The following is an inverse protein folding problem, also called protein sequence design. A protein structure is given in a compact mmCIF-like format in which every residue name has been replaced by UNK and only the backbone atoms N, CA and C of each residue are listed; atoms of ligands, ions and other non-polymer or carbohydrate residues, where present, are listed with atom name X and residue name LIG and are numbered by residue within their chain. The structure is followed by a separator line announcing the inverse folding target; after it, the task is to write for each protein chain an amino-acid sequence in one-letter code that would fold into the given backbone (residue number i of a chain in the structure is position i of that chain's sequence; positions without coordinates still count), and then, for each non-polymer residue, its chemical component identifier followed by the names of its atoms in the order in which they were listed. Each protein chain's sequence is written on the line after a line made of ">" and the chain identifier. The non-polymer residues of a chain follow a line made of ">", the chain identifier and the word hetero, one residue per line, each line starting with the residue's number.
data_IF_497058655431
#
_entry.id   IF_497058655431
#
_cell.length_a   1.000
_cell.length_b   1.000
_cell.length_c   1.000
_cell.angle_alpha   90.00
_cell.angle_beta   90.00
_cell.angle_gamma   90.00
#
_symmetry.space_group_name_H-M   'P 1'
#
loop_
_entity.id
_entity.type
_entity.pdbx_description
1 polymer ?
#
# COMPACT_ATOMS: atom_id res chain seq x y z
N UNK A 1 -28.86 28.69 32.33
CA UNK A 1 -29.08 30.16 31.28
C UNK A 1 -28.18 30.32 31.17
N UNK A 2 -28.38 30.64 29.37
CA UNK A 2 -27.67 30.64 28.45
C UNK A 2 -27.16 32.07 28.49
N UNK A 3 -25.54 32.49 28.26
CA UNK A 3 -25.18 34.13 28.94
C UNK A 3 -26.06 35.37 27.21
N UNK A 4 -26.23 34.86 26.37
CA UNK A 4 -26.65 35.51 24.75
C UNK A 4 -28.00 34.97 24.31
N UNK A 5 -28.73 35.34 23.29
CA UNK A 5 -29.75 34.89 22.59
C UNK A 5 -28.56 33.87 21.53
N UNK A 6 -27.93 33.96 20.99
CA UNK A 6 -26.78 33.41 20.06
C UNK A 6 -26.69 32.04 20.62
N UNK A 7 -26.11 31.91 21.68
CA UNK A 7 -25.94 30.59 22.10
C UNK A 7 -27.48 29.55 22.16
N UNK A 8 -28.83 30.42 22.78
CA UNK A 8 -30.06 29.80 22.92
C UNK A 8 -30.53 29.19 21.64
N UNK A 9 -30.32 30.00 20.57
CA UNK A 9 -30.66 29.35 19.39
C UNK A 9 -29.47 28.62 18.68
N UNK A 10 -28.20 28.26 19.15
CA UNK A 10 -27.77 27.25 18.57
C UNK A 10 -27.87 26.02 19.33
N UNK A 11 -28.32 26.00 20.32
CA UNK A 11 -28.56 25.26 20.96
C UNK A 11 -29.96 24.62 20.89
N UNK A 12 -31.26 25.23 20.42
CA UNK A 12 -32.59 25.09 19.93
C UNK A 12 -32.47 24.45 18.28
N UNK A 13 -30.91 25.34 17.82
CA UNK A 13 -31.16 24.41 16.18
C UNK A 13 -30.35 22.77 16.20
N UNK A 14 -29.94 23.06 17.42
CA UNK A 14 -29.05 21.53 17.43
C UNK A 14 -30.11 20.44 18.19
N UNK A 15 -31.08 20.82 18.71
CA UNK A 15 -32.36 19.89 19.31
C UNK A 15 -33.11 19.71 17.78
N UNK A 16 -33.41 20.71 17.00
CA UNK A 16 -34.16 20.83 15.78
C UNK A 16 -33.59 19.66 14.85
N UNK A 17 -32.10 19.45 14.66
CA UNK A 17 -31.33 18.82 13.86
C UNK A 17 -31.44 17.23 14.22
N UNK A 18 -31.10 17.27 15.81
CA UNK A 18 -30.50 15.87 16.68
C UNK A 18 -32.00 15.06 17.18
N UNK A 19 -32.73 15.59 17.47
CA UNK A 19 -34.03 15.10 18.07
C UNK A 19 -35.05 14.86 17.04
N UNK A 20 -35.43 13.37 17.11
CA UNK A 20 -36.40 12.80 16.42
C UNK A 20 -37.91 13.66 16.76
N UNK A 21 -39.17 14.31 15.91
CA UNK A 21 -40.40 14.52 16.11
C UNK A 21 -41.06 13.98 16.89
N UNK A 22 -40.91 12.81 17.43
CA UNK A 22 -41.43 12.47 18.75
C UNK A 22 -40.76 12.59 19.94
N UNK A 23 -39.47 12.54 20.23
CA UNK A 23 -38.51 13.32 20.97
C UNK A 23 -38.88 14.89 21.47
N UNK A 24 -39.08 15.35 20.32
CA UNK A 24 -39.46 17.08 20.50
C UNK A 24 -41.57 17.05 20.77
N UNK A 25 -42.01 16.59 20.17
CA UNK A 25 -43.48 16.45 20.76
C UNK A 25 -43.53 16.21 22.50
N UNK A 26 -42.58 15.27 22.97
CA UNK A 26 -42.71 14.75 23.91
C UNK A 26 -41.95 15.92 25.11
N UNK A 27 -41.16 16.56 24.54
CA UNK A 27 -40.32 17.41 25.33
C UNK A 27 -41.27 18.77 25.01
N UNK A 28 -41.99 19.32 24.11
CA UNK A 28 -42.78 20.42 23.93
C UNK A 28 -44.20 20.11 24.99
N UNK A 29 -44.19 18.66 24.84
CA UNK A 29 -45.38 18.06 25.57
C UNK A 29 -45.33 18.54 27.66
N UNK A 30 -43.99 18.19 27.58
CA UNK A 30 -43.46 18.91 29.02
C UNK A 30 -43.61 20.25 29.21
N UNK A 31 -42.98 20.65 29.09
CA UNK A 31 -43.39 22.52 28.69
C UNK A 31 -44.98 22.81 28.96
N UNK A 32 -45.88 21.98 28.08
CA UNK A 32 -47.48 22.61 28.62
C UNK A 32 -48.11 21.44 29.78
N UNK A 33 -47.53 21.32 30.61
CA UNK A 33 -47.69 21.00 31.62
C UNK A 33 -46.90 21.50 32.73
N UNK A 34 -46.05 22.16 32.67
CA UNK A 34 -45.34 22.98 33.55
C UNK A 34 -45.58 24.73 33.43
N UNK A 35 -46.26 25.19 34.39
CA UNK A 35 -46.35 26.84 33.93
C UNK A 35 -45.10 27.29 34.47
N UNK A 36 -44.29 27.01 34.82
CA UNK A 36 -42.72 27.26 35.70
C UNK A 36 -41.82 27.82 34.44
N UNK A 37 -41.61 28.73 33.65
CA UNK A 37 -40.39 29.21 32.89
C UNK A 37 -38.91 28.57 33.33
N UNK A 38 -38.93 28.86 34.42
CA UNK A 38 -37.84 28.53 34.92
C UNK A 38 -37.17 26.84 34.79
N UNK A 39 -38.34 26.22 35.38
CA UNK A 39 -38.17 24.83 35.27
C UNK A 39 -38.35 24.04 34.15
N UNK A 40 -39.00 25.45 32.82
CA UNK A 40 -38.80 24.89 31.10
C UNK A 40 -37.62 24.78 30.80
N UNK A 41 -36.79 26.11 30.97
CA UNK A 41 -35.57 26.55 30.57
C UNK A 41 -34.83 25.26 31.06
N UNK A 42 -34.56 24.92 32.17
CA UNK A 42 -33.70 24.09 32.70
C UNK A 42 -33.79 22.54 31.93
N UNK A 43 -35.33 22.16 31.82
CA UNK A 43 -35.44 21.33 30.98
C UNK A 43 -34.80 21.35 29.09
N UNK A 44 -34.92 22.64 28.93
CA UNK A 44 -34.13 22.44 27.40
C UNK A 44 -32.59 22.50 27.39
N UNK A 45 -31.99 23.10 28.45
CA UNK A 45 -30.58 23.08 28.78
C UNK A 45 -30.52 21.55 28.95
N UNK A 46 -31.60 20.33 29.87
CA UNK A 46 -30.60 19.07 30.10
C UNK A 46 -31.39 18.44 28.86
N UNK A 47 -31.92 18.97 27.91
CA UNK A 47 -32.42 18.35 26.78
C UNK A 47 -30.28 18.27 25.89
N UNK A 48 -30.36 19.42 25.44
CA UNK A 48 -29.58 20.34 25.09
C UNK A 48 -28.00 19.36 25.42
N UNK A 49 -28.20 19.46 26.72
CA UNK A 49 -26.22 18.90 27.10
C UNK A 49 -26.70 16.80 26.86
N UNK A 50 -27.90 16.34 27.43
CA UNK A 50 -27.47 15.02 27.07
C UNK A 50 -27.98 15.02 25.44
N UNK A 51 -28.00 15.69 24.31
CA UNK A 51 -28.06 15.55 23.02
C UNK A 51 -26.37 15.39 22.88
N UNK A 52 -25.93 16.56 23.12
CA UNK A 52 -24.31 16.72 22.90
C UNK A 52 -23.40 15.92 23.17
N UNK A 53 -23.71 15.36 24.47
CA UNK A 53 -23.20 13.91 24.87
C UNK A 53 -23.45 12.48 24.08
N UNK A 54 -24.27 12.28 24.01
CA UNK A 54 -24.84 11.13 22.82
C UNK A 54 -24.40 11.57 21.15
N UNK A 55 -24.24 12.67 20.68
CA UNK A 55 -23.45 12.72 19.91
C UNK A 55 -21.55 12.47 19.98
N UNK A 56 -21.40 13.43 20.79
CA UNK A 56 -19.91 13.01 21.49
C UNK A 56 -19.61 11.70 22.05
N UNK A 57 -20.21 10.54 22.12
CA UNK A 57 -20.26 9.45 22.35
C UNK A 57 -20.23 8.71 21.19
N UNK A 58 -21.38 9.07 20.50
CA UNK A 58 -21.93 8.08 19.11
C UNK A 58 -20.73 8.68 18.15
N UNK A 59 -20.50 9.53 18.03
CA UNK A 59 -19.14 10.10 17.05
C UNK A 59 -17.37 9.24 17.93
N UNK A 60 -17.46 9.03 19.04
CA UNK A 60 -16.08 8.57 19.78
C UNK A 60 -16.11 6.90 19.68
N UNK A 61 -16.95 6.53 19.24
CA UNK A 61 -17.82 5.20 19.30
C UNK A 61 -17.20 4.70 18.07
N UNK A 62 -17.45 5.36 16.88
CA UNK A 62 -18.13 5.06 15.45
C UNK A 62 -15.96 5.45 15.01
N UNK A 63 -15.45 6.05 15.63
CA UNK A 63 -13.91 6.27 15.63
C UNK A 63 -12.87 5.23 16.58
N UNK A 64 -13.25 5.05 17.45
CA UNK A 64 -12.70 3.59 17.94
C UNK A 64 -12.97 2.11 16.95
N UNK A 65 -14.09 2.50 16.51
CA UNK A 65 -14.12 1.22 15.74
C UNK A 65 -13.95 1.43 14.43
N UNK A 66 -13.71 2.02 13.82
CA UNK A 66 -12.82 2.19 12.89
C UNK A 66 -10.99 2.26 12.91
N UNK A 67 -10.61 2.61 14.13
CA UNK A 67 -8.93 2.50 14.53
C UNK A 67 -9.07 0.77 14.83
N UNK A 68 -10.24 0.45 15.54
CA UNK A 68 -9.87 -1.24 16.02
C UNK A 68 -9.38 -1.70 14.38
N UNK A 69 -10.27 -2.00 13.24
CA UNK A 69 -10.43 -2.35 12.17
C UNK A 69 -9.46 -1.90 12.05
N UNK A 70 -8.73 -1.07 11.46
CA UNK A 70 -7.27 -0.92 11.17
C UNK A 70 -6.24 -1.41 11.90
N UNK A 71 -6.29 -1.59 13.31
CA UNK A 71 -5.73 -2.18 13.62
C UNK A 71 -5.53 -3.48 13.73
N UNK A 72 -6.78 -3.95 13.89
CA UNK A 72 -6.80 -5.81 13.30
C UNK A 72 -6.34 -5.95 11.90
N UNK A 73 -6.57 -5.22 10.87
CA UNK A 73 -6.01 -5.00 9.43
C UNK A 73 -5.07 -5.00 9.46
N UNK A 74 -3.96 -4.36 10.42
CA UNK A 74 -2.38 -3.98 10.26
C UNK A 74 -1.52 -5.18 10.69
N UNK A 75 -2.17 -5.69 11.92
CA UNK A 75 -2.06 -7.14 12.85
C UNK A 75 -1.93 -8.23 11.90
N UNK A 76 -3.09 -8.28 11.04
CA UNK A 76 -3.78 -9.29 10.00
C UNK A 76 -2.11 -9.45 9.00
N UNK A 77 -1.89 -8.49 8.37
CA UNK A 77 -1.39 -8.35 7.23
C UNK A 77 0.20 -8.34 7.64
N UNK A 78 0.69 -7.60 8.83
CA UNK A 78 2.08 -8.18 9.55
C UNK A 78 2.09 -10.05 9.32
N UNK A 79 1.10 -10.48 10.28
CA UNK A 79 0.80 -11.92 10.83
C UNK A 79 1.17 -12.58 9.03
N UNK A 80 0.41 -12.30 8.11
CA UNK A 80 0.45 -12.42 6.47
C UNK A 80 2.00 -12.53 5.83
N UNK A 81 2.56 -11.02 6.81
CA UNK A 81 4.40 -10.85 5.93
C UNK A 81 5.44 -11.76 6.43
N UNK A 82 4.86 -11.75 7.67
CA UNK A 82 5.74 -12.38 8.53
C UNK A 82 5.45 -14.27 8.15
N UNK A 83 4.67 -14.50 7.45
CA UNK A 83 4.69 -16.38 7.35
C UNK A 83 5.05 -16.28 5.98
N UNK A 84 4.38 -14.91 5.05
CA UNK A 84 5.32 -15.30 3.74
C UNK A 84 6.79 -14.83 4.17
N UNK A 85 7.33 -14.69 4.77
CA UNK A 85 8.56 -14.37 5.36
C UNK A 85 9.81 -15.60 5.88
N UNK A 86 8.08 -16.18 6.92
CA UNK A 86 9.12 -17.64 7.11
C UNK A 86 9.05 -18.64 6.38
N UNK A 87 8.51 -18.69 5.29
CA UNK A 87 8.61 -19.78 3.87
C UNK A 87 9.20 -19.46 3.00
N UNK A 88 10.36 -18.51 2.78
CA UNK A 88 11.44 -17.64 1.78
C UNK A 88 11.66 -18.77 0.66
N UNK A 89 11.37 -18.50 -0.49
CA UNK A 89 12.03 -19.36 -1.66
C UNK A 89 13.56 -19.66 -1.31
N UNK A 90 14.12 -20.72 -1.37
CA UNK A 90 15.62 -21.01 -1.24
C UNK A 90 15.96 -20.58 -2.48
N UNK A 91 17.36 -20.50 -3.21
CA UNK A 91 17.62 -20.65 -4.26
C UNK A 91 17.57 -22.55 -5.16
N UNK A 92 17.50 -22.93 -4.10
CA UNK A 92 17.41 -24.71 -4.78
C UNK A 92 16.25 -24.64 -5.51
N UNK A 93 15.28 -24.01 -4.90
CA UNK A 93 13.49 -24.26 -4.98
C UNK A 93 13.60 -23.09 -6.46
N UNK A 94 14.11 -21.91 -6.40
CA UNK A 94 13.85 -21.26 -7.82
C UNK A 94 14.68 -21.63 -8.98
N UNK A 95 15.64 -22.43 -8.87
CA UNK A 95 16.34 -23.41 -10.05
C UNK A 95 15.51 -24.55 -10.17
N UNK A 96 14.71 -24.87 -9.70
CA UNK A 96 14.03 -25.83 -9.87
C UNK A 96 12.35 -25.75 -10.34
N UNK A 97 12.06 -24.18 -10.25
CA UNK A 97 11.11 -24.06 -10.85
C UNK A 97 11.58 -23.22 -11.99
N UNK A 98 12.90 -22.13 -12.24
CA UNK A 98 13.25 -22.12 -13.62
C UNK A 98 13.32 -23.33 -14.21
N UNK A 99 13.84 -24.50 -13.99
CA UNK A 99 13.74 -25.64 -14.85
C UNK A 99 12.35 -26.18 -15.16
N UNK A 100 11.52 -26.26 -13.94
CA UNK A 100 10.42 -27.17 -14.76
C UNK A 100 9.48 -25.97 -15.47
N UNK A 101 9.77 -24.43 -15.14
CA UNK A 101 9.29 -23.89 -16.50
C UNK A 101 9.39 -24.16 -17.77
N UNK A 102 10.82 -24.46 -17.74
CA UNK A 102 11.73 -24.67 -19.48
C UNK A 102 10.76 -26.26 -19.72
N UNK A 103 11.07 -26.77 -18.74
CA UNK A 103 9.81 -28.45 -18.67
C UNK A 103 8.98 -28.64 -19.70
N UNK A 104 7.74 -27.85 -19.16
CA UNK A 104 6.39 -27.92 -18.65
C UNK A 104 6.49 -26.47 -19.63
N UNK A 105 6.04 -26.17 -21.10
CA UNK A 105 5.44 -24.99 -22.14
C UNK A 105 4.27 -24.92 -21.65
N UNK A 106 3.98 -23.27 -21.96
CA UNK A 106 2.92 -23.01 -22.27
C UNK A 106 1.50 -23.68 -22.90
N UNK A 107 0.28 -23.78 -22.17
CA UNK A 107 -0.80 -24.73 -23.10
C UNK A 107 -1.49 -25.71 -22.37
N UNK A 108 -0.93 -26.26 -21.24
CA UNK A 108 -1.65 -27.17 -20.30
C UNK A 108 -2.14 -26.31 -19.06
N UNK A 109 -3.55 -26.86 -18.91
CA UNK A 109 -4.13 -26.54 -17.79
C UNK A 109 -3.57 -26.72 -16.40
N UNK A 110 -2.72 -28.10 -16.27
CA UNK A 110 -2.36 -28.49 -15.52
C UNK A 110 -0.43 -28.57 -15.33
N UNK A 111 -0.27 -27.32 -15.69
CA UNK A 111 1.02 -26.79 -16.14
C UNK A 111 1.58 -26.60 -15.11
N UNK A 112 1.07 -26.20 -14.15
CA UNK A 112 1.29 -25.40 -12.54
C UNK A 112 1.73 -26.19 -11.42
N UNK A 113 0.83 -27.36 -11.51
CA UNK A 113 0.48 -28.28 -10.44
C UNK A 113 2.12 -29.89 -11.06
N UNK A 114 2.09 -30.00 -12.49
CA UNK A 114 3.30 -30.24 -12.53
C UNK A 114 4.59 -29.44 -12.11
N UNK A 115 4.63 -28.65 -11.94
CA UNK A 115 5.41 -27.69 -11.61
C UNK A 115 5.53 -27.92 -10.11
N UNK A 116 4.83 -27.77 -9.54
CA UNK A 116 4.73 -27.59 -8.03
C UNK A 116 4.99 -29.05 -7.79
N UNK A 117 4.53 -30.03 -8.09
CA UNK A 117 5.58 -31.69 -8.02
C UNK A 117 6.57 -31.97 -8.19
N UNK A 118 7.11 -30.96 -9.60
CA UNK A 118 8.49 -31.31 -9.80
C UNK A 118 9.38 -30.47 -8.97
N UNK A 119 9.00 -29.23 -8.40
CA UNK A 119 10.13 -28.58 -7.49
C UNK A 119 9.94 -28.78 -5.97
N UNK A 120 8.48 -29.76 -5.36
CA UNK A 120 8.65 -30.62 -4.65
C UNK A 120 9.32 -31.72 -4.44
N UNK A 121 9.30 -32.33 -5.61
CA UNK A 121 10.27 -33.69 -6.04
C UNK A 121 11.50 -33.32 -6.12
N UNK A 122 11.93 -32.02 -6.02
CA UNK A 122 13.53 -32.10 -5.80
C UNK A 122 14.19 -31.49 -4.93
N UNK A 123 13.57 -30.64 -3.86
CA UNK A 123 13.72 -29.56 -2.91
C UNK A 123 13.41 -30.10 -1.22
N UNK A 124 12.03 -30.81 -1.54
CA UNK A 124 11.75 -31.30 -0.58
C UNK A 124 11.00 -32.82 -0.29
N UNK A 125 12.53 -33.61 -0.73
CA UNK A 125 12.95 -34.77 -0.46
C UNK A 125 13.00 -35.42 0.49
N UNK A 126 12.36 -36.35 1.55
CA UNK A 126 12.01 -36.39 2.71
C UNK A 126 11.75 -35.17 4.08
N UNK A 127 10.95 -33.97 3.27
CA UNK A 127 10.29 -33.10 4.57
C UNK A 127 9.10 -34.18 4.94
N UNK A 128 8.83 -34.01 5.95
CA UNK A 128 7.59 -35.22 6.51
C UNK A 128 6.46 -34.07 6.80
N UNK A 129 7.58 -32.53 6.94
CA UNK A 129 6.08 -31.50 7.51
C UNK A 129 5.10 -30.71 5.78
N UNK A 130 4.11 -31.27 5.29
CA UNK A 130 3.14 -30.82 4.30
C UNK A 130 3.13 -29.60 4.17
N UNK A 131 3.11 -28.30 4.99
CA UNK A 131 3.58 -26.93 5.47
C UNK A 131 4.66 -26.60 4.37
N UNK A 132 5.55 -26.88 4.38
CA UNK A 132 6.66 -26.41 3.89
C UNK A 132 6.54 -26.35 1.88
N UNK A 133 5.56 -27.66 1.58
CA UNK A 133 5.39 -27.87 0.39
C UNK A 133 4.84 -26.82 -0.73
N UNK A 134 5.59 -26.79 -1.53
CA UNK A 134 4.73 -26.04 -2.49
C UNK A 134 3.92 -26.19 -3.40
N UNK A 135 2.89 -25.23 -3.46
CA UNK A 135 1.87 -25.44 -4.17
C UNK A 135 1.78 -24.68 -5.78
N UNK A 136 0.85 -25.18 -6.67
CA UNK A 136 0.44 -24.27 -8.37
C UNK A 136 0.95 -22.60 -7.80
N UNK A 137 -0.32 -22.62 -7.04
CA UNK A 137 -0.38 -20.72 -6.75
C UNK A 137 1.27 -19.79 -6.29
N UNK A 138 1.75 -20.07 -5.17
CA UNK A 138 3.10 -20.56 -4.85
C UNK A 138 4.27 -20.51 -6.11
N UNK A 139 3.96 -21.59 -7.05
CA UNK A 139 5.01 -21.30 -8.14
C UNK A 139 4.83 -20.17 -8.92
N UNK A 140 3.09 -20.03 -9.64
CA UNK A 140 3.04 -19.13 -9.90
C UNK A 140 3.19 -17.92 -9.89
N UNK A 141 2.96 -17.15 -8.37
CA UNK A 141 3.50 -15.91 -7.55
C UNK A 141 5.50 -16.08 -7.51
N UNK A 142 5.86 -16.57 -7.39
CA UNK A 142 7.55 -16.71 -7.26
C UNK A 142 7.90 -16.52 -9.11
N UNK A 143 7.36 -17.13 -9.70
CA UNK A 143 7.80 -16.98 -11.32
C UNK A 143 7.50 -15.90 -11.66
N UNK A 144 6.52 -15.07 -11.44
CA UNK A 144 5.73 -13.65 -11.88
C UNK A 144 6.69 -12.58 -11.08
N UNK A 145 7.36 -12.79 -9.78
CA UNK A 145 8.15 -12.39 -8.82
C UNK A 145 9.47 -12.30 -9.68
N UNK A 146 10.41 -13.43 -9.98
CA UNK A 146 11.44 -13.56 -10.69
C UNK A 146 11.29 -13.19 -12.15
N UNK A 147 9.83 -12.93 -12.44
CA UNK A 147 10.33 -12.06 -14.30
C UNK A 147 10.25 -11.12 -14.09
N UNK A 148 9.40 -9.90 -12.73
CA UNK A 148 9.80 -8.74 -12.92
C UNK A 148 10.90 -7.72 -11.95
N UNK A 149 11.62 -8.73 -11.11
CA UNK A 149 12.78 -8.30 -10.69
C UNK A 149 14.45 -8.57 -11.24
N UNK A 150 13.97 -9.37 -12.48
CA UNK A 150 15.24 -9.70 -13.61
C UNK A 150 16.59 -10.39 -12.44
N UNK A 151 17.42 -10.95 -13.19
CA UNK A 151 18.27 -12.11 -12.70
C UNK A 151 19.49 -11.81 -10.96
N UNK A 152 19.14 -10.62 -10.70
CA UNK A 152 19.80 -9.91 -9.87
C UNK A 152 19.29 -10.24 -7.98
N UNK A 153 18.05 -10.06 -7.95
CA UNK A 153 17.81 -10.53 -6.30
C UNK A 153 17.55 -11.47 -5.81
N UNK A 154 18.54 -12.40 -6.51
CA UNK A 154 18.27 -14.08 -5.31
C UNK A 154 19.52 -14.10 -4.32
N UNK A 155 19.83 -12.93 -4.06
CA UNK A 155 20.96 -13.14 -2.93
C UNK A 155 20.83 -11.81 -1.92
N UNK A 156 20.07 -11.90 -1.06
CA UNK A 156 19.96 -11.05 0.05
C UNK A 156 20.73 -12.36 1.12
N UNK A 157 21.76 -11.96 1.21
CA UNK A 157 22.52 -13.30 2.08
C UNK A 157 22.18 -13.04 3.87
N UNK A 158 21.26 -13.34 4.47
CA UNK A 158 21.52 -13.50 5.83
C UNK A 158 22.27 -14.53 6.67
N UNK A 159 23.57 -14.05 6.22
CA UNK A 159 24.86 -14.48 6.84
C UNK A 159 26.12 -13.97 6.99
N UNK A 160 26.06 -13.16 8.46
CA UNK A 160 27.51 -12.44 8.56
C UNK A 160 28.17 -13.66 9.58
N UNK A 161 29.25 -14.35 9.04
CA UNK A 161 30.50 -14.66 9.67
C UNK A 161 31.54 -15.35 8.76
N UNK A 162 32.32 -14.52 8.37
CA UNK A 162 33.90 -14.46 8.05
C UNK A 162 34.39 -16.00 8.46
N UNK A 163 35.41 -15.70 7.71
CA UNK A 163 36.22 -15.94 6.52
C UNK A 163 37.83 -16.84 5.89
N UNK A 164 37.58 -16.00 4.43
CA UNK A 164 39.20 -16.89 3.73
C UNK A 164 39.28 -18.31 3.39
N UNK A 165 39.58 -18.45 2.57
CA UNK A 165 41.00 -17.92 1.72
C UNK A 165 41.00 -18.98 -0.36
N UNK A 166 41.01 -17.93 -1.15
CA UNK A 166 42.24 -18.13 -2.32
C UNK A 166 42.33 -19.35 -3.53
N UNK A 167 41.83 -19.18 -4.68
CA UNK A 167 42.72 -18.97 -5.21
C UNK A 167 42.18 -19.20 -6.67
N UNK A 168 42.93 -18.32 -7.64
CA UNK A 168 42.63 -18.77 -9.35
C UNK A 168 43.82 -19.03 -9.59
N UNK A 169 43.51 -19.87 -11.40
CA UNK A 169 43.95 -18.51 -12.37
C UNK A 169 43.37 -19.56 -13.59
N UNK A 170 43.42 -18.18 -14.13
CA UNK A 170 43.02 -17.92 -15.42
C UNK A 170 43.13 -19.17 -16.76
N UNK A 171 42.49 -19.04 -18.27
CA UNK A 171 43.17 -18.60 -18.98
C UNK A 171 42.02 -18.65 -20.24
N UNK A 172 42.17 -17.55 -21.45
CA UNK A 172 41.72 -17.32 -22.43
C UNK A 172 41.07 -17.60 -23.50
N UNK A 173 40.05 -16.91 -23.89
CA UNK A 173 40.34 -16.35 -25.50
C UNK A 173 38.88 -16.89 -26.24
N UNK A 174 38.34 -16.34 -27.48
CA UNK A 174 38.30 -15.32 -28.40
C UNK A 174 36.97 -15.63 -28.93
N UNK A 175 36.15 -14.07 -29.00
CA UNK A 175 36.22 -13.37 -30.40
C UNK A 175 35.18 -13.06 -31.14
N UNK A 176 34.36 -12.09 -30.94
CA UNK A 176 34.13 -11.46 -32.26
C UNK A 176 33.82 -9.95 -32.33
N UNK A 177 33.98 -8.74 -32.61
CA UNK A 177 33.74 -7.75 -32.88
C UNK A 177 32.40 -7.19 -33.70
N UNK A 178 31.58 -5.87 -33.41
CA UNK A 178 32.24 -4.98 -33.91
C UNK A 178 31.14 -3.75 -33.15
N UNK A 179 31.84 -2.40 -33.03
CA UNK A 179 31.52 -1.11 -32.96
C UNK A 179 30.13 -0.39 -32.98
N UNK A 180 30.10 0.48 -32.33
CA UNK A 180 30.68 1.68 -31.93
C UNK A 180 29.63 2.24 -31.23
N UNK A 181 30.06 3.02 -29.88
CA UNK A 181 30.82 4.51 -29.46
C UNK A 181 30.13 5.67 -29.35
N UNK A 182 29.59 6.23 -28.85
CA UNK A 182 30.13 6.64 -27.61
C UNK A 182 28.51 7.31 -26.55
N UNK A 183 28.78 7.78 -25.82
CA UNK A 183 30.03 8.00 -24.37
C UNK A 183 29.34 8.19 -23.09
N UNK A 184 30.35 7.59 -22.02
CA UNK A 184 30.23 7.28 -20.79
C UNK A 184 30.50 8.68 -20.13
N UNK A 185 29.45 8.85 -18.88
CA UNK A 185 29.47 9.29 -17.77
C UNK A 185 28.64 8.65 -16.69
N UNK A 186 29.36 7.90 -15.60
CA UNK A 186 28.75 7.11 -14.25
C UNK A 186 28.18 7.73 -14.01
N UNK A 187 26.91 7.44 -13.25
CA UNK A 187 26.51 7.77 -11.37
C UNK A 187 25.51 6.50 -11.54
N UNK A 188 25.37 5.50 -10.57
CA UNK A 188 24.86 4.18 -10.48
C UNK A 188 24.37 4.90 -9.11
N UNK A 189 23.30 5.53 -8.77
CA UNK A 189 22.26 5.57 -7.75
C UNK A 189 20.94 6.29 -8.17
N UNK A 190 20.00 5.45 -7.91
CA UNK A 190 18.45 5.76 -8.44
C UNK A 190 18.18 6.08 -9.84
N UNK A 191 17.76 4.92 -10.57
CA UNK A 191 17.47 4.54 -12.15
C UNK A 191 16.35 6.06 -12.72
N UNK A 192 16.83 7.85 -12.01
CA UNK A 192 16.50 8.36 -12.40
C UNK A 192 17.73 9.90 -12.86
N UNK A 193 17.61 9.75 -13.85
CA UNK A 193 18.92 11.02 -14.25
C UNK A 193 18.26 12.35 -14.48
N UNK A 194 19.40 13.07 -14.12
CA UNK A 194 18.91 14.60 -13.49
C UNK A 194 18.19 15.31 -15.10
N UNK A 195 18.28 14.88 -16.33
CA UNK A 195 17.55 15.05 -17.57
C UNK A 195 16.52 14.57 -17.15
N UNK A 196 15.93 13.62 -16.78
CA UNK A 196 14.61 12.92 -16.97
C UNK A 196 13.74 13.92 -15.74
N UNK A 197 14.46 14.17 -14.34
CA UNK A 197 13.75 14.71 -13.51
C UNK A 197 13.47 16.02 -13.89
N UNK A 198 14.64 16.80 -14.82
CA UNK A 198 14.00 18.29 -16.05
C UNK A 198 13.17 17.72 -16.49
N UNK A 199 12.63 16.99 -17.26
CA UNK A 199 11.39 16.42 -18.31
C UNK A 199 10.62 16.65 -17.48
N UNK A 200 10.53 16.01 -16.33
CA UNK A 200 9.31 15.24 -15.29
C UNK A 200 8.79 17.11 -14.77
N UNK A 201 9.58 17.61 -14.37
CA UNK A 201 9.31 18.82 -14.22
C UNK A 201 8.45 19.92 -14.97
N UNK A 202 9.00 19.96 -16.40
CA UNK A 202 8.51 21.02 -17.37
C UNK A 202 6.98 20.39 -17.45
N UNK A 203 7.03 18.88 -17.60
CA UNK A 203 5.73 18.34 -18.27
C UNK A 203 4.60 18.55 -17.27
N UNK A 204 5.34 18.62 -15.49
CA UNK A 204 4.58 18.97 -14.70
C UNK A 204 4.08 20.38 -14.57
N UNK A 205 5.14 21.38 -15.46
CA UNK A 205 4.48 23.11 -15.42
C UNK A 205 3.66 23.18 -16.57
N UNK A 206 4.06 22.13 -17.50
CA UNK A 206 3.12 22.34 -18.73
C UNK A 206 1.74 21.72 -18.70
N UNK A 207 1.51 21.09 -17.69
CA UNK A 207 0.32 20.52 -18.08
C UNK A 207 -0.05 20.39 -16.47
N UNK A 208 -1.49 21.55 -16.16
CA UNK A 208 -1.71 21.79 -15.00
C UNK A 208 -2.40 20.67 -14.32
N UNK A 209 -2.75 21.07 -13.17
CA UNK A 209 -3.57 19.67 -12.23
C UNK A 209 -5.30 20.36 -12.79
N UNK A 210 -5.53 21.05 -13.40
CA UNK A 210 -6.80 21.23 -14.07
C UNK A 210 -7.21 20.50 -14.96
N UNK A 211 -6.28 19.88 -15.59
CA UNK A 211 -6.74 18.96 -16.59
C UNK A 211 -6.90 17.75 -16.15
N UNK A 212 -7.51 16.67 -16.75
CA UNK A 212 -7.97 15.38 -16.48
C UNK A 212 -6.51 14.25 -16.35
N UNK A 213 -6.50 13.68 -14.97
CA UNK A 213 -5.53 13.23 -14.29
C UNK A 213 -4.49 11.97 -15.19
N UNK A 214 -6.27 11.27 -15.78
CA UNK A 214 -5.05 10.33 -16.54
C UNK A 214 -4.51 10.54 -18.33
N UNK A 215 -5.53 11.47 -18.66
CA UNK A 215 -4.67 12.07 -20.03
C UNK A 215 -3.39 13.07 -19.18
N UNK A 216 -3.41 14.05 -18.37
CA UNK A 216 -2.18 14.88 -17.59
C UNK A 216 -1.02 13.90 -17.74
N UNK A 217 -1.27 12.69 -16.81
CA UNK A 217 0.23 11.46 -16.42
C UNK A 217 0.52 10.89 -17.96
N UNK A 218 -0.45 11.08 -18.66
CA UNK A 218 0.38 10.16 -20.29
C UNK A 218 0.80 11.53 -21.16
N UNK A 219 0.52 12.38 -20.92
CA UNK A 219 1.12 13.58 -21.65
C UNK A 219 2.78 13.84 -20.90
N UNK A 220 2.60 13.80 -19.52
CA UNK A 220 3.76 14.45 -18.92
C UNK A 220 4.67 12.87 -19.10
N UNK A 221 4.29 11.67 -18.64
CA UNK A 221 5.03 10.46 -20.08
C UNK A 221 5.42 9.91 -20.77
N UNK A 222 5.01 11.50 -21.86
CA UNK A 222 5.68 11.28 -23.33
C UNK A 222 6.44 11.90 -23.66
N UNK A 223 6.40 13.22 -22.40
CA UNK A 223 7.61 14.17 -22.18
C UNK A 223 9.10 13.61 -21.33
N UNK A 224 9.02 12.94 -20.36
CA UNK A 224 9.91 11.86 -20.24
C UNK A 224 10.72 10.62 -20.65
N UNK A 225 11.77 10.75 -21.23
CA UNK A 225 12.87 9.88 -22.10
C UNK A 225 12.76 8.54 -21.14
N UNK A 226 12.09 7.05 -21.52
CA UNK A 226 12.36 6.17 -20.82
C UNK A 226 11.72 5.91 -19.83
N UNK A 227 10.68 6.43 -19.17
CA UNK A 227 9.72 6.23 -17.98
C UNK A 227 8.34 6.59 -18.22
N UNK A 228 7.55 5.82 -17.85
CA UNK A 228 6.46 5.43 -17.96
C UNK A 228 5.32 6.40 -16.72
N UNK A 229 3.87 6.66 -16.98
CA UNK A 229 2.86 7.11 -16.38
C UNK A 229 2.86 6.90 -15.10
N UNK A 230 3.18 5.70 -14.84
CA UNK A 230 3.38 5.27 -12.96
C UNK A 230 4.47 5.48 -12.37
N UNK A 231 5.94 5.67 -13.18
CA UNK A 231 7.35 5.97 -12.75
C UNK A 231 7.07 7.46 -12.60
N UNK A 232 6.61 8.67 -13.30
CA UNK A 232 6.53 9.14 -13.25
C UNK A 232 5.78 10.07 -12.02
N UNK A 233 4.21 9.41 -11.91
CA UNK A 233 3.73 9.63 -10.54
C UNK A 233 4.56 8.94 -9.26
N UNK A 234 5.64 8.28 -9.71
CA UNK A 234 5.93 7.56 -8.14
C UNK A 234 7.03 8.85 -7.82
N UNK A 235 8.01 9.05 -8.73
CA UNK A 235 8.87 10.28 -8.28
C UNK A 235 8.51 11.46 -8.31
N UNK A 236 6.91 11.95 -8.72
CA UNK A 236 6.71 13.37 -8.19
C UNK A 236 6.51 13.24 -6.69
N UNK A 237 5.63 12.12 -6.60
CA UNK A 237 5.70 11.67 -5.09
C UNK A 237 6.92 11.83 -3.87
N UNK A 238 7.72 10.97 -4.63
CA UNK A 238 8.92 10.74 -3.64
C UNK A 238 9.19 12.14 -3.57
N UNK A 239 9.42 13.14 -4.86
CA UNK A 239 9.77 14.90 -4.59
C UNK A 239 9.16 15.68 -3.76
N UNK A 240 7.60 15.41 -3.62
CA UNK A 240 6.57 16.11 -3.07
C UNK A 240 7.26 16.04 -1.54
N UNK A 241 7.39 14.29 -1.04
CA UNK A 241 7.58 13.76 0.36
C UNK A 241 8.92 14.33 0.60
N UNK A 242 9.69 14.54 -0.51
CA UNK A 242 10.98 15.58 0.10
C UNK A 242 11.31 16.75 0.70
N UNK A 243 10.68 17.27 0.02
CA UNK A 243 10.18 18.91 0.00
C UNK A 243 8.93 18.73 1.71
N UNK A 244 8.47 17.85 1.76
CA UNK A 244 8.08 18.33 2.87
C UNK A 244 8.73 17.88 4.14
N UNK A 245 9.41 17.29 4.14
CA UNK A 245 10.35 16.58 5.17
C UNK A 245 11.43 17.72 5.54
N UNK A 246 12.00 18.52 4.73
CA UNK A 246 12.44 19.70 5.16
C UNK A 246 12.14 20.87 5.74
#
# INVERSE_FOLDING_TARGET
>A
MWDNIEDMNDDIELLCAELSLMDLTSLNTSFAKDNDVTQSLELVQDSVIQTREKLKQSTEEHNRKRQARRDAAAKKAAEQAKAKAMKPWTREELSALAKGVKKYPPGGGNRWDAIATFVNGLCHQGDEEEENRRNREECIEAYNTAATQGPTAIVAPAAAAAPASSSSPATKKAANATSSEEKKTEDVDNGWTEEQDKQLQEGLAKYPASMDKNERWAAIAKSVNGKGKKECVLRFKAIRNALKKK
#
